data_IF_316732745950
#
_entry.id   IF_316732745950
#
_cell.length_a   1.000
_cell.length_b   1.000
_cell.length_c   1.000
_cell.angle_alpha   90.00
_cell.angle_beta   90.00
_cell.angle_gamma   90.00
#
_symmetry.space_group_name_H-M   'P 1'
#
loop_
_entity.id
_entity.type
_entity.pdbx_description
1 polymer ?
#
# COMPACT_ATOMS: atom_id res chain seq x y z
N UNK A 1 -23.86 15.06 8.26
CA UNK A 1 -24.82 15.32 8.43
C UNK A 1 -25.22 16.02 9.34
N UNK A 2 -26.28 17.15 9.47
CA UNK A 2 -26.71 17.59 10.51
C UNK A 2 -27.49 16.73 11.53
N UNK A 3 -27.67 17.07 12.69
CA UNK A 3 -27.89 16.38 14.05
C UNK A 3 -29.40 17.18 13.90
N UNK A 4 -30.21 16.67 14.15
CA UNK A 4 -32.02 16.50 13.99
C UNK A 4 -32.60 15.37 13.38
N UNK A 5 -33.19 15.68 12.67
CA UNK A 5 -34.50 15.01 11.48
C UNK A 5 -33.57 14.04 10.60
N UNK A 6 -32.61 14.77 10.18
CA UNK A 6 -31.83 13.77 8.76
C UNK A 6 -31.19 12.71 9.82
N UNK A 7 -30.09 13.06 10.89
CA UNK A 7 -29.51 12.31 11.52
C UNK A 7 -30.14 11.35 12.37
N UNK A 8 -31.47 11.44 13.08
CA UNK A 8 -32.35 10.58 13.35
C UNK A 8 -33.19 9.62 12.66
N UNK A 9 -32.99 10.07 11.47
CA UNK A 9 -33.29 8.52 10.41
C UNK A 9 -31.65 7.94 10.07
N UNK A 10 -30.86 8.23 9.79
CA UNK A 10 -29.63 7.67 9.48
C UNK A 10 -29.63 6.61 11.11
N UNK A 11 -29.56 7.22 12.27
CA UNK A 11 -29.82 6.19 13.86
C UNK A 11 -30.48 4.92 13.10
N UNK A 12 -31.80 5.52 12.90
CA UNK A 12 -33.03 4.66 12.28
C UNK A 12 -32.48 3.87 11.50
N UNK A 13 -32.60 4.16 10.15
CA UNK A 13 -32.22 3.11 9.17
C UNK A 13 -30.67 2.44 9.58
N UNK A 14 -29.40 2.79 9.67
CA UNK A 14 -28.23 2.09 9.38
C UNK A 14 -27.97 2.20 11.38
N UNK A 15 -28.71 2.71 12.08
CA UNK A 15 -27.66 2.86 13.41
C UNK A 15 -26.36 3.92 13.79
N UNK A 16 -26.04 4.32 12.99
CA UNK A 16 -25.14 5.30 13.33
C UNK A 16 -24.71 6.31 11.45
N UNK A 17 -24.20 7.80 11.75
CA UNK A 17 -23.75 8.50 10.93
C UNK A 17 -22.91 9.34 11.38
N UNK A 18 -22.29 10.15 10.51
CA UNK A 18 -21.71 11.55 10.17
C UNK A 18 -21.87 12.30 11.27
N UNK A 19 -22.01 12.92 12.33
CA UNK A 19 -22.20 13.86 12.92
C UNK A 19 -21.30 15.41 12.62
N UNK A 20 -21.37 16.62 12.26
CA UNK A 20 -20.54 18.01 11.73
C UNK A 20 -20.48 17.89 13.35
N UNK A 21 -19.31 18.66 13.71
CA UNK A 21 -18.71 19.18 14.71
C UNK A 21 -18.33 17.68 16.00
N UNK A 22 -18.85 16.78 15.30
CA UNK A 22 -19.07 15.49 16.69
C UNK A 22 -18.03 14.71 15.61
N UNK A 23 -17.89 13.93 14.59
CA UNK A 23 -17.38 12.90 14.10
C UNK A 23 -16.27 13.73 13.12
N UNK A 24 -15.00 12.99 12.66
CA UNK A 24 -13.64 13.48 12.10
C UNK A 24 -13.59 12.39 10.64
N UNK A 25 -13.05 13.38 9.52
CA UNK A 25 -12.82 12.76 7.96
C UNK A 25 -11.56 12.87 7.89
N UNK A 26 -10.40 12.16 8.13
CA UNK A 26 -9.13 12.30 8.20
C UNK A 26 -8.79 11.14 7.00
N UNK A 27 -7.44 10.87 5.93
CA UNK A 27 -6.85 10.10 5.39
C UNK A 27 -6.03 9.23 6.46
N UNK A 28 -5.97 7.90 6.48
CA UNK A 28 -5.47 7.08 7.34
C UNK A 28 -5.38 5.59 6.94
N UNK A 29 -4.44 5.06 7.44
CA UNK A 29 -4.13 3.24 6.85
C UNK A 29 -5.18 2.78 8.22
N UNK A 30 -6.16 2.21 8.06
CA UNK A 30 -6.71 1.15 9.33
C UNK A 30 -6.31 -0.14 9.06
N UNK A 31 -5.93 -0.35 10.05
CA UNK A 31 -5.32 -2.35 10.25
C UNK A 31 -6.70 -2.92 10.86
N UNK A 32 -7.48 -4.03 10.49
CA UNK A 32 -8.44 -4.41 10.82
C UNK A 32 -7.89 -6.05 10.64
N UNK A 33 -7.80 -6.37 11.83
CA UNK A 33 -6.97 -8.12 12.32
C UNK A 33 -7.90 -8.73 13.34
N UNK A 34 -9.04 -8.34 13.47
CA UNK A 34 -10.39 -9.32 14.03
C UNK A 34 -11.50 -8.94 13.69
N UNK A 35 -12.31 -9.84 13.61
CA UNK A 35 -14.03 -9.41 13.23
C UNK A 35 -14.81 -9.97 13.86
N UNK A 36 -15.94 -9.59 13.91
CA UNK A 36 -16.93 -10.45 14.79
C UNK A 36 -17.64 -11.96 14.43
N UNK A 37 -18.33 -12.57 15.15
CA UNK A 37 -18.93 -13.42 14.76
C UNK A 37 -20.30 -13.12 13.87
N UNK A 38 -20.38 -12.80 12.98
CA UNK A 38 -21.28 -12.50 12.30
C UNK A 38 -21.32 -12.95 10.38
N UNK A 39 -23.05 -13.20 10.24
CA UNK A 39 -22.83 -13.11 8.76
C UNK A 39 -21.83 -12.11 7.88
N UNK A 40 -22.57 -10.95 8.50
CA UNK A 40 -21.36 -9.95 7.10
C UNK A 40 -19.83 -10.09 7.13
N UNK A 41 -19.31 -11.05 8.05
CA UNK A 41 -17.64 -10.79 8.24
C UNK A 41 -17.36 -12.78 8.07
N UNK A 42 -18.50 -13.57 7.47
CA UNK A 42 -17.70 -14.55 7.12
C UNK A 42 -16.99 -14.73 5.70
N UNK A 43 -15.67 -15.56 6.15
CA UNK A 43 -14.59 -15.82 5.15
C UNK A 43 -13.76 -14.37 4.57
N UNK A 44 -14.08 -13.07 6.01
CA UNK A 44 -12.82 -12.41 5.68
C UNK A 44 -11.80 -12.21 6.30
N UNK A 45 -10.74 -12.13 6.02
CA UNK A 45 -9.31 -12.05 6.67
C UNK A 45 -8.55 -11.24 6.96
N UNK A 46 -7.41 -10.65 7.60
CA UNK A 46 -7.07 -9.55 8.49
C UNK A 46 -6.82 -8.87 6.60
N UNK A 47 -6.49 -7.44 6.63
CA UNK A 47 -6.67 -6.64 5.60
C UNK A 47 -6.43 -5.47 6.54
N UNK A 48 -5.50 -4.15 5.43
CA UNK A 48 -5.56 -2.89 5.89
C UNK A 48 -6.34 -2.18 4.69
N UNK A 49 -6.34 -0.94 5.11
CA UNK A 49 -6.62 0.14 4.16
C UNK A 49 -6.24 1.35 4.46
N UNK A 50 -5.99 1.74 3.21
CA UNK A 50 -5.84 3.37 3.52
C UNK A 50 -6.96 3.97 2.54
N UNK A 51 -7.47 4.97 3.74
CA UNK A 51 -8.70 5.87 2.78
C UNK A 51 -9.45 7.05 3.49
N UNK A 52 -10.33 7.99 3.36
CA UNK A 52 -10.72 9.00 4.25
C UNK A 52 -11.57 7.88 5.49
N UNK A 53 -10.97 7.51 6.63
CA UNK A 53 -11.82 6.35 7.20
C UNK A 53 -12.67 7.62 8.40
N UNK A 54 -14.37 7.67 8.15
CA UNK A 54 -14.85 8.50 9.33
C UNK A 54 -14.94 7.99 10.66
N UNK A 55 -14.52 8.44 11.39
CA UNK A 55 -14.71 7.45 13.13
C UNK A 55 -15.18 8.99 13.80
N UNK A 56 -15.57 8.33 15.35
CA UNK A 56 -16.12 9.16 16.06
C UNK A 56 -17.76 9.24 15.84
N UNK A 57 -18.10 8.04 15.11
CA UNK A 57 -19.62 8.48 14.54
C UNK A 57 -20.58 8.84 15.62
N UNK A 58 -21.50 8.98 15.21
CA UNK A 58 -22.84 9.17 16.15
C UNK A 58 -23.87 7.64 16.42
N UNK A 59 -23.60 6.93 16.88
CA UNK A 59 -24.19 6.19 17.24
C UNK A 59 -25.51 6.06 18.16
N UNK A 60 -26.62 4.83 17.49
CA UNK A 60 -27.93 5.23 18.49
C UNK A 60 -27.13 4.68 20.52
N UNK A 61 -27.69 5.08 21.01
CA UNK A 61 -27.52 4.79 22.54
C UNK A 61 -27.38 3.72 22.74
N UNK A 62 -26.32 3.46 23.43
CA UNK A 62 -25.54 2.13 24.01
C UNK A 62 -25.77 1.10 22.60
N UNK A 63 -25.29 1.93 21.55
CA UNK A 63 -25.40 0.98 20.07
C UNK A 63 -26.60 -0.29 20.36
N UNK A 64 -27.48 -0.04 20.15
CA UNK A 64 -28.55 -0.89 20.43
C UNK A 64 -29.02 -1.24 19.11
N UNK A 65 -28.72 -2.50 19.15
CA UNK A 65 -29.01 -2.96 17.64
C UNK A 65 -28.01 -3.11 16.68
N UNK A 66 -26.20 -2.50 17.26
CA UNK A 66 -25.29 -2.09 15.80
C UNK A 66 -24.13 -2.96 16.32
N UNK A 67 -24.06 -3.70 15.23
CA UNK A 67 -22.49 -4.26 15.63
C UNK A 67 -21.78 -3.83 14.56
N UNK A 68 -20.57 -3.50 15.54
CA UNK A 68 -19.00 -3.07 14.85
C UNK A 68 -18.62 -4.49 13.79
N UNK A 69 -18.40 -3.93 12.74
CA UNK A 69 -17.85 -5.14 11.81
C UNK A 69 -16.35 -4.99 11.16
N UNK A 70 -16.00 -3.72 11.42
CA UNK A 70 -14.54 -2.85 11.01
C UNK A 70 -14.24 -2.06 12.26
N UNK A 71 -13.27 -2.29 13.25
CA UNK A 71 -13.20 -1.18 14.55
C UNK A 71 -11.42 -1.55 13.99
N UNK A 72 -11.12 0.09 14.38
CA UNK A 72 -9.03 0.39 14.49
C UNK A 72 -9.05 1.07 15.25
N UNK A 73 -7.89 1.19 15.98
CA UNK A 73 -7.57 2.59 16.63
C UNK A 73 -7.09 3.52 15.53
N UNK A 74 -7.33 5.08 15.34
CA UNK A 74 -7.12 5.62 14.66
C UNK A 74 -5.53 6.20 15.26
N UNK A 75 -4.49 6.74 14.90
CA UNK A 75 -3.45 6.70 15.33
C UNK A 75 -3.74 8.18 15.43
N UNK A 76 -2.77 9.48 16.63
CA UNK A 76 -2.66 10.48 16.70
C UNK A 76 -2.62 11.28 15.98
N UNK A 77 -1.91 11.63 14.49
CA UNK A 77 -1.89 12.23 13.47
C UNK A 77 -3.28 12.44 12.79
N UNK A 78 -4.35 11.67 13.16
CA UNK A 78 -4.90 11.86 12.08
C UNK A 78 -5.87 13.47 13.05
N UNK A 79 -5.53 13.94 14.50
CA UNK A 79 -6.06 14.70 14.59
C UNK A 79 -5.25 16.09 14.95
N UNK A 80 -4.69 15.75 14.31
CA UNK A 80 -3.32 16.98 13.89
C UNK A 80 -3.68 17.98 13.50
N UNK A 81 -5.18 18.57 13.11
CA UNK A 81 -5.77 19.39 12.47
C UNK A 81 -6.58 19.90 13.42
N UNK A 82 -6.50 21.38 13.45
CA UNK A 82 -7.22 22.06 14.52
C UNK A 82 -9.01 21.84 14.78
N UNK A 83 -9.35 22.15 15.61
CA UNK A 83 -10.53 21.68 16.11
C UNK A 83 -11.68 22.43 14.93
N UNK A 84 -12.82 21.87 14.42
CA UNK A 84 -13.61 22.04 13.42
C UNK A 84 -14.44 21.12 12.93
N UNK A 85 -15.25 21.67 11.94
CA UNK A 85 -16.46 20.97 11.57
C UNK A 85 -16.24 19.26 11.39
N UNK A 86 -14.94 19.04 10.47
CA UNK A 86 -14.83 17.51 9.99
C UNK A 86 -13.65 17.22 10.80
N UNK A 87 -13.15 18.55 11.87
CA UNK A 87 -12.12 17.90 11.92
C UNK A 87 -11.75 17.39 13.82
N UNK A 88 -10.68 17.73 14.68
CA UNK A 88 -10.72 17.69 16.05
C UNK A 88 -11.76 18.11 16.75
N UNK A 89 -11.93 17.87 18.10
CA UNK A 89 -12.83 18.08 18.72
C UNK A 89 -12.46 17.53 20.28
N UNK A 90 -12.97 18.33 21.60
CA UNK A 90 -12.60 17.84 22.45
C UNK A 90 -12.33 16.30 22.72
N UNK A 91 -14.48 15.94 22.61
CA UNK A 91 -14.62 14.14 22.71
C UNK A 91 -13.80 13.30 21.98
N UNK A 92 -13.74 13.77 20.67
CA UNK A 92 -12.62 12.91 19.67
C UNK A 92 -11.28 12.79 20.42
N UNK A 93 -10.58 14.04 20.75
CA UNK A 93 -9.18 13.80 21.65
C UNK A 93 -9.31 13.02 22.38
N UNK A 94 -10.27 13.12 23.40
CA UNK A 94 -10.41 12.37 24.28
C UNK A 94 -10.39 10.71 24.40
N UNK A 95 -11.21 10.22 23.42
CA UNK A 95 -11.53 8.96 23.12
C UNK A 95 -10.07 8.99 22.56
N UNK A 96 -9.58 9.26 21.68
CA UNK A 96 -8.01 8.60 21.11
C UNK A 96 -7.20 8.50 22.47
N UNK A 97 -7.05 9.36 23.17
CA UNK A 97 -6.02 9.89 24.27
C UNK A 97 -6.37 8.42 25.10
N UNK A 98 -7.92 8.30 25.30
CA UNK A 98 -7.95 7.07 25.86
C UNK A 98 -8.08 5.29 25.26
N UNK A 99 -6.77 5.44 24.03
CA UNK A 99 -7.31 4.46 23.61
C UNK A 99 -8.31 3.55 23.12
N UNK A 100 -9.26 4.54 22.78
CA UNK A 100 -10.55 4.01 22.60
C UNK A 100 -10.38 3.76 20.78
N UNK A 101 -10.88 2.11 20.26
CA UNK A 101 -10.96 1.70 19.23
C UNK A 101 -12.56 2.88 18.55
N UNK A 102 -12.07 2.65 17.56
CA UNK A 102 -13.46 3.20 16.08
C UNK A 102 -13.60 2.66 15.63
N UNK A 103 -15.28 2.23 15.12
CA UNK A 103 -15.67 1.44 14.06
C UNK A 103 -16.10 2.63 13.06
N UNK A 104 -15.61 1.86 11.93
CA UNK A 104 -15.52 2.58 10.43
C UNK A 104 -16.86 1.58 9.49
N UNK A 105 -17.05 0.53 10.02
CA UNK A 105 -17.93 -0.34 9.17
C UNK A 105 -19.08 -1.50 10.65
N UNK A 106 -20.08 -0.85 10.35
CA UNK A 106 -21.26 -1.31 11.01
C UNK A 106 -22.36 -2.15 10.27
N UNK A 107 -23.20 -3.25 11.06
CA UNK A 107 -24.42 -3.78 10.78
C UNK A 107 -25.14 -2.79 11.78
N UNK A 108 -26.63 -2.57 11.61
CA UNK A 108 -27.50 -2.37 12.35
C UNK A 108 -28.87 -3.30 12.06
N UNK A 109 -29.70 -3.67 12.86
CA UNK A 109 -30.97 -4.71 13.13
C UNK A 109 -31.97 -3.59 14.05
N UNK A 110 -33.10 -3.85 13.26
CA UNK A 110 -34.25 -2.76 13.66
C UNK A 110 -35.12 -3.68 14.32
N UNK A 111 -36.17 -3.07 15.34
CA UNK A 111 -36.91 -4.06 15.95
C UNK A 111 -37.84 -4.82 15.20
N UNK A 112 -38.10 -4.18 14.11
CA UNK A 112 -39.07 -4.36 13.03
C UNK A 112 -38.43 -5.57 12.21
N UNK A 113 -37.00 -5.93 12.67
CA UNK A 113 -36.39 -7.10 11.53
C UNK A 113 -35.62 -6.34 10.25
N UNK A 114 -35.78 -4.83 10.46
CA UNK A 114 -35.21 -4.40 9.39
C UNK A 114 -33.47 -4.30 9.53
N UNK A 115 -32.78 -4.30 8.33
CA UNK A 115 -31.07 -4.23 8.33
C UNK A 115 -30.82 -2.90 7.72
N UNK A 116 -29.76 -2.88 8.10
CA UNK A 116 -28.88 -1.70 7.40
C UNK A 116 -27.61 -1.68 7.63
N UNK A 117 -26.46 -0.98 6.72
CA UNK A 117 -25.34 -0.87 7.01
C UNK A 117 -24.76 0.59 6.75
N UNK A 118 -23.29 0.77 7.57
CA UNK A 118 -22.87 1.38 7.72
C UNK A 118 -21.33 1.28 7.17
N UNK A 119 -21.11 2.41 5.87
CA UNK A 119 -19.31 1.89 5.60
C UNK A 119 -19.03 3.57 5.77
N UNK A 120 -17.44 3.99 6.11
CA UNK A 120 -17.17 5.27 6.07
C UNK A 120 -15.94 5.20 4.44
N UNK A 121 -15.70 3.97 4.22
CA UNK A 121 -14.57 3.65 3.32
C UNK A 121 -15.24 4.34 1.87
N UNK A 122 -14.30 3.78 1.09
CA UNK A 122 -14.54 4.48 -0.61
C UNK A 122 -14.67 5.60 -1.06
N UNK A 123 -13.14 6.33 -0.56
CA UNK A 123 -13.30 7.82 -0.88
C UNK A 123 -11.81 7.50 -1.34
N UNK A 124 -10.96 6.69 -1.71
CA UNK A 124 -10.10 6.07 -2.29
C UNK A 124 -10.14 4.79 -3.34
N UNK A 125 -10.61 5.23 -4.74
CA UNK A 125 -11.33 4.38 -5.44
C UNK A 125 -10.78 2.42 -5.63
N UNK A 126 -9.32 3.06 -5.38
CA UNK A 126 -8.26 2.03 -5.80
C UNK A 126 -8.62 0.83 -4.74
N UNK A 127 -8.99 1.30 -3.53
CA UNK A 127 -9.87 0.52 -2.17
C UNK A 127 -10.72 -1.15 -2.83
N UNK A 128 -11.06 -0.37 -4.29
CA UNK A 128 -12.27 -1.64 -4.71
C UNK A 128 -11.18 -2.73 -5.02
N UNK A 129 -10.10 -2.56 -5.35
CA UNK A 129 -8.87 -3.42 -5.45
C UNK A 129 -8.94 -4.84 -4.42
N UNK A 130 -8.88 -4.38 -3.39
CA UNK A 130 -9.01 -5.02 -2.12
C UNK A 130 -9.88 -6.21 -1.93
N UNK A 131 -9.63 -7.50 -2.25
CA UNK A 131 -10.74 -8.81 -2.01
C UNK A 131 -11.43 -8.86 -0.52
N UNK A 132 -10.52 -8.62 0.54
CA UNK A 132 -11.59 -8.65 1.45
C UNK A 132 -12.64 -7.46 2.19
N UNK A 133 -12.39 -6.32 1.71
CA UNK A 133 -13.07 -5.00 1.44
C UNK A 133 -14.17 -5.69 0.53
N UNK A 134 -14.07 -5.79 -0.66
CA UNK A 134 -15.29 -6.17 -1.42
C UNK A 134 -15.94 -7.14 -0.80
N UNK A 135 -15.44 -8.15 -0.16
CA UNK A 135 -16.22 -9.46 0.91
C UNK A 135 -17.23 -9.09 1.63
N UNK A 136 -16.38 -8.12 2.13
CA UNK A 136 -17.22 -7.93 3.70
C UNK A 136 -18.05 -6.68 2.92
N UNK A 137 -18.56 -6.00 1.86
CA UNK A 137 -19.56 -5.68 1.19
C UNK A 137 -20.56 -5.76 0.57
N UNK A 138 -20.17 -7.08 0.19
CA UNK A 138 -20.87 -8.18 -0.46
C UNK A 138 -21.68 -8.95 0.42
N UNK A 139 -20.59 -9.50 1.44
CA UNK A 139 -21.76 -9.89 2.37
C UNK A 139 -22.75 -9.00 3.43
N UNK A 140 -22.04 -7.80 2.87
CA UNK A 140 -23.23 -6.85 3.78
C UNK A 140 -24.36 -6.40 3.21
N UNK A 141 -24.70 -6.36 1.89
CA UNK A 141 -25.02 -6.45 0.82
C UNK A 141 -26.53 -7.58 1.09
N UNK A 142 -25.90 -8.86 0.98
CA UNK A 142 -26.70 -9.87 0.87
C UNK A 142 -27.33 -9.99 2.79
N UNK A 143 -26.33 -9.65 3.24
CA UNK A 143 -27.14 -10.03 4.20
C UNK A 143 -28.46 -8.83 4.87
N UNK A 144 -27.96 -7.27 4.34
CA UNK A 144 -28.91 -6.30 4.62
C UNK A 144 -30.43 -6.97 3.49
N UNK A 145 -30.05 -7.73 2.55
CA UNK A 145 -30.90 -8.00 1.52
C UNK A 145 -31.58 -9.16 2.49
N UNK A 146 -31.27 -9.62 3.44
CA UNK A 146 -31.95 -10.85 4.44
C UNK A 146 -32.01 -12.30 3.50
N UNK A 147 -30.71 -12.53 2.47
CA UNK A 147 -30.06 -13.28 1.98
C UNK A 147 -29.57 -13.98 2.76
N UNK A 148 -28.86 -14.97 2.80
CA UNK A 148 -27.82 -16.22 3.60
C UNK A 148 -26.78 -16.08 2.89
N UNK A 149 -25.63 -15.20 3.93
CA UNK A 149 -24.15 -15.11 3.18
C UNK A 149 -23.50 -16.28 3.31
N UNK A 150 -23.20 -16.89 1.87
CA UNK A 150 -22.64 -17.93 2.07
C UNK A 150 -21.49 -18.52 3.26
N UNK A 151 -20.81 -19.67 4.14
CA UNK A 151 -20.20 -20.02 5.10
C UNK A 151 -18.67 -19.24 4.64
N UNK A 152 -18.15 -19.35 3.42
CA UNK A 152 -16.57 -18.52 3.25
C UNK A 152 -16.96 -17.21 2.67
N UNK A 153 -18.23 -16.50 3.09
CA UNK A 153 -18.28 -15.21 2.20
C UNK A 153 -18.78 -15.27 0.78
N UNK A 154 -19.35 -14.24 0.63
CA UNK A 154 -19.93 -14.24 -1.05
C UNK A 154 -18.43 -13.94 -2.37
N UNK A 155 -18.27 -15.19 -2.80
CA UNK A 155 -17.08 -14.99 -4.00
C UNK A 155 -17.48 -13.96 -4.82
N UNK A 156 -16.41 -12.96 -5.33
CA UNK A 156 -16.50 -12.61 -6.83
C UNK A 156 -15.24 -12.86 -7.49
N UNK A 157 -15.70 -12.80 -8.93
CA UNK A 157 -14.66 -12.69 -9.89
C UNK A 157 -13.37 -11.52 -9.64
N UNK A 158 -12.00 -11.97 -9.21
CA UNK A 158 -10.44 -11.44 -9.84
C UNK A 158 -11.17 -10.53 -10.53
N UNK A 159 -11.07 -8.85 -9.83
CA UNK A 159 -11.21 -7.60 -10.28
C UNK A 159 -9.62 -7.26 -11.28
N UNK A 160 -10.06 -6.86 -12.21
CA UNK A 160 -8.52 -6.10 -12.98
C UNK A 160 -8.56 -4.61 -12.84
N UNK A 161 -7.35 -3.99 -12.96
CA UNK A 161 -6.94 -2.59 -13.29
C UNK A 161 -8.00 -1.99 -14.70
N UNK A 162 -7.89 -2.56 -15.39
CA UNK A 162 -9.27 -2.10 -16.67
C UNK A 162 -10.26 -2.40 -16.26
N UNK A 163 -11.35 -3.18 -14.92
CA UNK A 163 -12.26 -2.90 -15.06
C UNK A 163 -12.57 -1.87 -13.96
N UNK A 164 -11.56 -1.44 -12.78
CA UNK A 164 -11.85 -0.39 -11.79
C UNK A 164 -11.77 0.62 -12.62
N UNK A 165 -11.15 0.87 -13.79
CA UNK A 165 -10.97 2.25 -14.92
C UNK A 165 -12.09 2.36 -15.45
N UNK A 166 -12.92 1.78 -15.69
CA UNK A 166 -14.53 1.40 -16.23
C UNK A 166 -15.66 2.42 -15.41
N UNK A 167 -16.29 3.07 -16.54
CA UNK A 167 -17.46 4.19 -16.02
C UNK A 167 -17.00 5.29 -15.11
N UNK A 168 -15.60 5.60 -14.89
CA UNK A 168 -15.42 7.09 -13.84
C UNK A 168 -15.57 7.90 -14.35
N UNK A 169 -16.03 9.27 -13.37
CA UNK A 169 -16.56 10.62 -13.98
C UNK A 169 -15.34 11.10 -14.48
N UNK A 170 -14.38 10.94 -14.04
CA UNK A 170 -13.53 11.61 -14.36
C UNK A 170 -12.14 11.05 -14.87
N UNK A 171 -11.17 11.87 -16.27
CA UNK A 171 -9.98 11.18 -16.90
C UNK A 171 -8.92 11.05 -15.96
N UNK A 172 -8.32 9.83 -16.03
CA UNK A 172 -7.01 9.46 -15.24
C UNK A 172 -6.12 10.50 -14.77
N UNK A 173 -5.55 11.28 -13.68
CA UNK A 173 -5.00 12.30 -13.84
C UNK A 173 -3.39 11.74 -14.27
N UNK A 174 -2.58 12.68 -14.46
CA UNK A 174 -1.34 12.17 -15.58
C UNK A 174 -0.31 11.72 -14.74
N UNK A 175 -0.02 11.88 -13.39
CA UNK A 175 0.44 11.28 -12.53
C UNK A 175 0.23 9.63 -12.14
N UNK A 176 -0.62 9.10 -12.67
CA UNK A 176 -1.42 7.91 -12.11
C UNK A 176 -0.72 6.70 -12.43
N UNK A 177 -0.03 5.81 -11.68
CA UNK A 177 0.65 4.80 -11.51
C UNK A 177 0.53 3.77 -11.59
N UNK A 178 -0.48 2.97 -12.71
CA UNK A 178 -1.59 1.72 -12.82
C UNK A 178 -0.16 0.55 -12.22
N UNK A 179 0.54 0.34 -12.83
CA UNK A 179 1.79 -0.80 -11.82
C UNK A 179 1.79 -0.79 -10.81
N UNK A 180 1.82 0.35 -9.90
CA UNK A 180 1.85 0.45 -8.49
C UNK A 180 0.68 -0.10 -7.45
N UNK A 181 -0.61 0.51 -8.48
CA UNK A 181 -2.13 0.04 -8.06
C UNK A 181 -2.01 -1.51 -8.43
N UNK A 182 -1.80 -2.18 -9.43
CA UNK A 182 -2.05 -3.54 -9.67
C UNK A 182 -0.91 -3.98 -8.86
N UNK A 183 0.13 -3.87 -8.26
CA UNK A 183 1.13 -4.86 -7.40
C UNK A 183 0.38 -4.36 -5.92
N UNK A 184 -0.36 -3.20 -5.71
CA UNK A 184 -0.88 -2.96 -4.35
C UNK A 184 -1.55 -3.76 -4.12
N UNK A 185 -2.73 -3.97 -5.17
CA UNK A 185 -4.28 -5.08 -4.78
C UNK A 185 -3.96 -6.10 -5.56
N UNK A 186 -2.73 -6.44 -6.64
CA UNK A 186 -3.11 -7.65 -6.55
C UNK A 186 -3.59 -7.84 -8.17
N UNK A 187 -3.83 -6.64 -8.53
CA UNK A 187 -4.88 -6.76 -9.69
C UNK A 187 -4.81 -7.76 -10.32
N UNK A 188 -5.70 -8.67 -11.40
CA UNK A 188 -5.20 -8.43 -12.84
C UNK A 188 -5.53 -8.16 -13.69
N UNK A 189 -4.50 -8.02 -14.55
CA UNK A 189 -4.01 -7.34 -15.97
C UNK A 189 -4.82 -7.57 -16.96
N UNK A 190 -5.58 -6.77 -17.37
CA UNK A 190 -7.17 -7.46 -18.66
C UNK A 190 -6.28 -8.07 -19.87
N UNK A 191 -4.82 -8.31 -19.98
CA UNK A 191 -4.09 -8.58 -21.13
C UNK A 191 -3.99 -10.00 -20.54
N UNK A 192 -5.07 -11.23 -20.03
CA UNK A 192 -4.84 -12.35 -20.33
C UNK A 192 -5.72 -12.86 -20.68
N UNK A 193 -6.92 -12.45 -21.04
CA UNK A 193 -7.53 -13.41 -22.43
C UNK A 193 -6.59 -14.09 -23.20
N UNK A 194 -5.62 -15.23 -23.46
CA UNK A 194 -5.34 -16.14 -23.84
C UNK A 194 -3.68 -16.42 -24.00
N UNK A 195 -3.83 -16.70 -22.85
CA UNK A 195 -1.92 -17.53 -22.39
C UNK A 195 -2.46 -18.74 -21.18
N UNK A 196 -3.49 -19.57 -20.53
CA UNK A 196 -3.03 -20.50 -19.54
C UNK A 196 -2.05 -21.08 -20.37
N UNK A 197 -0.60 -21.00 -20.50
CA UNK A 197 0.24 -21.97 -20.78
C UNK A 197 1.15 -21.53 -19.53
N UNK A 198 1.73 -22.02 -18.05
CA UNK A 198 2.32 -21.90 -17.16
C UNK A 198 3.70 -20.82 -18.09
N UNK A 199 4.07 -19.76 -17.95
CA UNK A 199 5.20 -19.01 -17.96
C UNK A 199 5.47 -19.41 -17.02
N UNK A 200 6.94 -19.71 -17.27
CA UNK A 200 8.47 -20.27 -16.04
C UNK A 200 8.18 -18.68 -15.19
N UNK A 201 8.37 -18.60 -13.46
CA UNK A 201 8.40 -17.14 -13.59
C UNK A 201 9.75 -16.83 -13.85
N UNK A 202 10.00 -15.96 -14.22
CA UNK A 202 11.53 -15.38 -15.15
C UNK A 202 12.50 -15.41 -14.00
N UNK A 203 13.38 -16.15 -14.13
CA UNK A 203 14.89 -16.22 -12.77
C UNK A 203 15.50 -14.48 -13.28
N UNK A 204 15.91 -14.76 -11.86
CA UNK A 204 16.90 -13.51 -12.19
C UNK A 204 18.12 -13.81 -12.92
N UNK A 205 18.73 -13.07 -13.69
CA UNK A 205 19.87 -13.57 -14.26
C UNK A 205 21.01 -13.10 -13.27
N UNK A 206 21.09 -12.63 -11.96
CA UNK A 206 21.35 -12.62 -10.28
C UNK A 206 20.58 -12.43 -9.38
N UNK A 207 21.50 -12.78 -8.03
CA UNK A 207 20.74 -12.95 -7.23
C UNK A 207 21.86 -12.85 -5.94
N UNK A 208 21.84 -12.25 -5.51
CA UNK A 208 22.83 -11.62 -4.03
C UNK A 208 22.53 -12.61 -3.25
N UNK A 209 23.34 -13.28 -1.81
CA UNK A 209 22.96 -13.56 -0.92
C UNK A 209 22.42 -12.44 0.07
N UNK A 210 21.67 -12.79 1.07
CA UNK A 210 21.40 -11.57 2.22
C UNK A 210 22.54 -10.76 2.36
N UNK A 211 22.18 -9.27 2.53
CA UNK A 211 22.98 -8.49 2.68
C UNK A 211 22.44 -8.17 4.15
N UNK A 212 23.41 -7.85 5.25
CA UNK A 212 23.03 -7.37 6.37
C UNK A 212 24.32 -6.42 7.15
N UNK A 213 24.08 -5.93 8.02
CA UNK A 213 25.43 -5.15 8.90
C UNK A 213 26.27 -6.04 8.79
N UNK A 214 26.29 -7.54 9.25
CA UNK A 214 27.17 -8.39 9.05
C UNK A 214 28.19 -8.75 8.10
N UNK A 215 27.29 -8.20 6.85
CA UNK A 215 28.13 -8.91 5.55
C UNK A 215 29.67 -7.43 5.56
N UNK A 216 30.42 -7.84 5.12
CA UNK A 216 31.66 -7.22 4.85
C UNK A 216 31.57 -6.25 3.38
N UNK A 217 31.34 -5.08 4.57
CA UNK A 217 31.37 -3.49 3.56
C UNK A 217 29.63 -3.52 3.52
N UNK A 218 28.71 -4.18 4.18
CA UNK A 218 27.32 -3.87 4.17
C UNK A 218 27.01 -3.70 2.35
N UNK A 219 28.26 -4.73 1.52
CA UNK A 219 27.83 -4.37 0.33
C UNK A 219 28.00 -6.26 -0.42
N UNK A 220 27.17 -5.92 -1.22
CA UNK A 220 27.77 -6.92 -2.70
C UNK A 220 28.39 -6.47 -4.04
N UNK A 221 29.22 -6.94 -4.95
CA UNK A 221 29.82 -6.78 -5.81
C UNK A 221 28.74 -7.30 -6.67
N UNK A 222 28.21 -6.62 -8.04
CA UNK A 222 27.13 -7.07 -8.84
C UNK A 222 28.05 -7.10 -9.91
N UNK A 223 27.95 -8.03 -11.01
CA UNK A 223 28.62 -7.99 -12.76
C UNK A 223 27.81 -9.13 -13.13
N UNK A 224 26.88 -8.55 -14.05
CA UNK A 224 25.93 -9.54 -14.65
C UNK A 224 25.69 -9.46 -16.52
N UNK A 225 25.99 -10.49 -17.26
CA UNK A 225 25.47 -10.23 -18.71
C UNK A 225 24.09 -9.80 -19.17
N UNK A 226 23.82 -8.52 -20.02
CA UNK A 226 22.57 -8.75 -20.15
C UNK A 226 22.86 -8.94 -21.84
N UNK A 227 23.39 -9.11 -22.51
CA UNK A 227 23.15 -9.88 -23.35
C UNK A 227 22.18 -8.95 -24.48
N UNK A 228 22.23 -8.03 -24.93
CA UNK A 228 21.47 -7.18 -26.10
C UNK A 228 20.23 -6.79 -24.88
N UNK A 229 19.72 -7.59 -23.86
CA UNK A 229 18.31 -7.13 -23.58
C UNK A 229 18.02 -5.64 -23.40
N UNK A 230 16.67 -5.52 -23.75
CA UNK A 230 16.07 -4.34 -24.16
C UNK A 230 15.07 -4.04 -22.99
N UNK A 231 15.63 -4.32 -21.80
CA UNK A 231 14.94 -3.93 -20.46
C UNK A 231 15.85 -4.88 -19.53
N UNK A 232 15.82 -3.81 -18.51
CA UNK A 232 16.52 -4.40 -17.03
C UNK A 232 15.86 -3.99 -15.74
N UNK A 233 15.84 -4.82 -15.05
CA UNK A 233 14.79 -4.63 -13.79
C UNK A 233 15.98 -4.58 -12.17
N UNK A 234 16.04 -4.05 -12.10
CA UNK A 234 17.02 -4.22 -10.48
C UNK A 234 15.84 -4.18 -9.52
N UNK A 235 15.68 -5.30 -8.64
CA UNK A 235 15.04 -5.74 -7.77
C UNK A 235 16.05 -5.23 -5.91
N UNK A 236 15.13 -5.02 -4.90
CA UNK A 236 15.48 -5.48 -3.81
C UNK A 236 14.82 -6.18 -3.22
N UNK A 237 14.44 -7.07 -2.53
CA UNK A 237 13.88 -7.68 -1.26
C UNK A 237 14.19 -7.37 0.12
N UNK A 238 13.14 -7.79 1.09
CA UNK A 238 13.40 -7.60 2.47
C UNK A 238 14.49 -8.90 2.98
N UNK A 239 14.47 -9.75 2.51
CA UNK A 239 15.70 -10.69 2.82
C UNK A 239 14.74 -11.64 3.69
N UNK A 240 13.73 -11.70 3.69
CA UNK A 240 12.92 -12.56 4.46
C UNK A 240 12.79 -12.71 6.37
N UNK A 241 13.13 -11.04 6.57
CA UNK A 241 12.78 -11.07 7.91
C UNK A 241 11.73 -9.60 8.08
N UNK A 242 11.36 -9.10 7.18
CA UNK A 242 10.46 -8.24 7.14
C UNK A 242 11.41 -6.48 7.05
N UNK A 243 10.88 -5.61 6.26
CA UNK A 243 11.59 -4.73 5.37
C UNK A 243 11.84 -3.68 6.49
N UNK A 244 12.02 -3.58 7.83
CA UNK A 244 12.13 -2.49 9.11
C UNK A 244 14.32 -2.19 8.68
N UNK A 245 13.89 -0.43 8.27
CA UNK A 245 14.98 0.00 8.13
C UNK A 245 16.07 -0.73 6.79
N UNK A 246 15.18 -1.05 6.21
CA UNK A 246 16.00 -1.93 4.97
C UNK A 246 15.75 -0.85 3.77
N UNK A 247 16.85 0.12 4.36
CA UNK A 247 17.36 0.94 2.86
C UNK A 247 18.39 0.28 2.24
N UNK A 248 17.99 0.73 1.26
CA UNK A 248 19.06 -0.04 -0.17
C UNK A 248 19.39 1.31 -1.20
N UNK A 249 21.27 0.72 -1.67
CA UNK A 249 21.65 1.58 -2.73
C UNK A 249 22.08 0.70 -3.80
N UNK A 250 21.78 0.64 -4.59
CA UNK A 250 22.19 0.48 -6.30
C UNK A 250 23.53 1.66 -6.45
N UNK A 251 24.50 1.14 -5.77
CA UNK A 251 25.38 2.35 -6.02
C UNK A 251 26.67 1.98 -7.21
N UNK A 252 26.83 2.94 -7.84
CA UNK A 252 27.42 3.07 -8.96
C UNK A 252 26.92 2.64 -10.09
N UNK A 253 25.69 2.36 -10.46
CA UNK A 253 25.14 1.45 -11.24
C UNK A 253 25.63 2.19 -12.89
N UNK A 254 26.19 0.99 -14.11
CA UNK A 254 26.63 1.30 -14.85
C UNK A 254 26.42 0.09 -15.86
N UNK A 255 26.17 1.02 -17.16
CA UNK A 255 26.43 -0.33 -18.19
C UNK A 255 27.29 -0.30 -19.36
N UNK A 256 27.99 -1.52 -19.85
CA UNK A 256 28.96 -1.26 -20.85
C UNK A 256 28.90 -2.20 -22.07
N UNK A 257 29.53 -2.21 -22.73
CA UNK A 257 29.57 -2.63 -24.23
C UNK A 257 30.57 -1.71 -25.51
N UNK A 258 29.94 -2.56 -26.68
CA UNK A 258 30.41 -1.73 -27.69
C UNK A 258 30.06 -0.21 -28.25
N UNK A 259 28.78 -0.25 -27.01
CA UNK A 259 28.23 1.71 -27.38
C UNK A 259 29.25 2.38 -26.57
N UNK A 260 29.82 1.88 -25.60
CA UNK A 260 30.68 2.43 -24.53
C UNK A 260 30.52 2.00 -23.22
N UNK A 261 30.40 3.41 -22.54
CA UNK A 261 29.95 3.12 -20.60
C UNK A 261 28.63 3.96 -20.98
N UNK A 262 27.74 3.92 -20.15
CA UNK A 262 26.78 4.70 -19.78
C UNK A 262 26.32 4.30 -18.16
N UNK A 263 26.18 5.52 -17.12
CA UNK A 263 25.45 5.28 -16.04
C UNK A 263 24.08 5.62 -16.18
N UNK A 264 23.59 3.96 -15.19
CA UNK A 264 22.29 4.14 -15.56
C UNK A 264 21.11 5.13 -14.77
N UNK A 265 21.70 6.31 -13.72
CA UNK A 265 21.58 7.07 -12.98
C UNK A 265 21.23 8.27 -14.37
N UNK A 266 21.91 8.29 -15.55
CA UNK A 266 21.52 9.21 -16.68
C UNK A 266 20.40 8.68 -17.53
N UNK A 267 20.16 7.43 -17.50
CA UNK A 267 18.35 7.02 -17.79
C UNK A 267 17.28 7.51 -17.52
N UNK A 268 16.45 7.84 -18.06
CA UNK A 268 15.36 7.86 -17.74
C UNK A 268 14.60 6.47 -17.50
N UNK A 269 14.57 5.79 -16.04
CA UNK A 269 13.47 4.62 -15.82
C UNK A 269 12.32 4.46 -16.50
N UNK A 270 11.74 3.19 -16.77
CA UNK A 270 10.38 3.03 -16.97
C UNK A 270 9.48 3.05 -15.62
N UNK A 271 9.54 3.13 -14.88
CA UNK A 271 9.17 2.73 -13.56
C UNK A 271 9.91 1.99 -12.15
N UNK A 272 9.59 3.02 -10.93
CA UNK A 272 10.59 2.75 -10.09
C UNK A 272 9.21 2.87 -8.96
N UNK A 273 9.41 1.92 -8.49
CA UNK A 273 8.57 1.55 -7.08
C UNK A 273 9.27 1.21 -5.85
N UNK A 274 9.14 1.50 -4.49
CA UNK A 274 9.44 1.01 -3.32
C UNK A 274 8.75 1.17 -1.95
N UNK A 275 8.79 0.26 -1.01
CA UNK A 275 7.37 0.21 -0.34
C UNK A 275 7.40 1.15 0.61
N UNK A 276 8.44 1.90 1.03
CA UNK A 276 9.00 2.85 1.53
C UNK A 276 9.98 3.48 1.19
N UNK A 277 9.39 5.25 1.59
CA UNK A 277 10.16 6.21 1.17
C UNK A 277 9.58 6.29 -0.83
N UNK A 278 10.93 6.65 -1.35
CA UNK A 278 10.64 7.22 -2.93
C UNK A 278 12.18 6.02 -3.43
N UNK A 279 11.70 6.17 -4.71
CA UNK A 279 13.21 5.91 -5.58
C UNK A 279 13.97 7.06 -5.76
N UNK A 280 15.12 7.38 -5.55
CA UNK A 280 15.93 8.74 -6.07
C UNK A 280 17.31 8.35 -6.63
N UNK A 281 17.63 9.50 -7.75
CA UNK A 281 19.08 9.56 -8.38
C UNK A 281 19.36 10.33 -7.47
N UNK A 282 20.98 9.37 -6.75
CA UNK A 282 21.70 10.51 -6.27
C UNK A 282 21.78 10.62 -4.95
N UNK A 283 20.82 10.29 -4.35
CA UNK A 283 20.02 10.50 -3.18
C UNK A 283 19.31 9.12 -2.37
N UNK A 284 19.47 8.83 -1.09
CA UNK A 284 19.15 8.28 -0.29
C UNK A 284 17.58 8.07 -0.48
N UNK A 285 16.58 6.81 0.24
CA UNK A 285 15.49 6.63 0.33
C UNK A 285 14.81 7.62 0.34
N UNK A 286 15.39 8.22 1.89
CA UNK A 286 14.50 9.16 2.25
C UNK A 286 15.34 10.65 2.02
N UNK A 287 16.27 10.96 0.75
CA UNK A 287 16.46 11.82 0.28
C UNK A 287 17.68 13.06 0.92
N UNK A 288 18.40 12.09 1.20
CA UNK A 288 19.14 12.38 1.76
C UNK A 288 20.83 12.21 1.30
N UNK A 289 21.92 11.96 2.24
CA UNK A 289 22.82 11.32 1.26
C UNK A 289 23.27 10.11 1.00
N UNK A 290 23.64 9.00 0.24
CA UNK A 290 23.64 8.22 -0.08
C UNK A 290 24.90 7.77 0.43
N UNK A 291 24.77 6.57 1.14
CA UNK A 291 26.01 6.02 2.33
C UNK A 291 26.33 4.33 2.64
N UNK A 292 27.24 3.88 2.02
CA UNK A 292 27.05 2.45 2.44
C UNK A 292 28.67 1.85 3.35
N UNK A 293 28.37 1.55 4.54
CA UNK A 293 29.45 1.22 5.58
C UNK A 293 29.94 2.61 6.51
N UNK A 294 29.16 3.73 6.01
CA UNK A 294 30.02 4.80 6.68
C UNK A 294 30.42 5.43 5.51
N UNK A 295 30.31 5.45 4.10
CA UNK A 295 31.57 5.62 3.16
C UNK A 295 30.53 6.16 2.39
N UNK A 296 30.75 7.45 1.91
CA UNK A 296 30.03 8.22 0.93
C UNK A 296 29.95 7.23 -0.64
N UNK A 297 28.33 7.76 -1.18
CA UNK A 297 28.47 6.91 -2.81
C UNK A 297 28.49 7.83 -3.53
N UNK A 298 29.43 8.00 -4.42
CA UNK A 298 29.35 9.64 -5.35
C UNK A 298 28.18 9.28 -5.96
N UNK A 299 27.53 8.42 -6.72
CA UNK A 299 26.46 8.74 -7.11
C UNK A 299 25.57 6.83 -7.36
N UNK A 300 24.21 7.02 -7.86
CA UNK A 300 23.48 5.76 -7.43
C UNK A 300 22.11 6.21 -7.30
N UNK A 301 21.16 4.73 -7.41
CA UNK A 301 20.23 4.77 -7.28
C UNK A 301 19.67 4.35 -5.82
N UNK A 302 19.38 5.30 -4.90
CA UNK A 302 18.71 5.19 -3.24
C UNK A 302 17.13 4.71 -3.75
N UNK A 303 17.16 3.58 -2.75
CA UNK A 303 15.62 2.85 -2.72
C UNK A 303 15.33 1.97 -0.76
N UNK A 304 14.08 1.64 -1.06
CA UNK A 304 13.99 1.25 0.36
C UNK A 304 13.38 -0.54 -0.42
N UNK A 305 13.40 -1.58 -0.15
CA UNK A 305 12.75 -2.78 0.45
C UNK A 305 11.53 -2.61 0.33
N UNK A 306 10.76 -3.41 -0.18
CA UNK A 306 10.85 -4.39 -1.18
C UNK A 306 10.36 -3.39 -2.74
N UNK A 307 11.49 -3.30 -3.81
CA UNK A 307 11.48 -2.64 -4.45
C UNK A 307 11.97 -3.06 -5.94
N UNK A 308 10.72 -2.46 -7.18
CA UNK A 308 11.35 -2.73 -8.59
C UNK A 308 11.28 -1.47 -9.40
N UNK A 309 12.89 -1.51 -10.20
CA UNK A 309 13.44 -0.04 -10.67
C UNK A 309 13.37 -0.49 -12.25
N UNK A 310 12.75 0.09 -13.09
CA UNK A 310 12.92 -0.90 -14.69
C UNK A 310 12.92 0.07 -15.48
N UNK A 311 14.00 -0.02 -15.90
CA UNK A 311 14.79 0.44 -17.51
C UNK A 311 14.23 0.14 -18.66
N UNK A 312 14.35 0.75 -20.02
CA UNK A 312 14.75 0.36 -20.93
C UNK A 312 15.95 0.38 -21.43
N UNK A 313 16.49 -0.31 -22.11
CA UNK A 313 17.93 -0.54 -22.35
C UNK A 313 17.92 0.55 -23.68
N UNK A 314 19.08 1.06 -24.15
CA UNK A 314 19.31 1.47 -25.53
C UNK A 314 20.73 0.35 -26.14
N UNK A 315 20.42 -0.11 -27.47
CA UNK A 315 21.17 -0.71 -27.96
C UNK A 315 22.80 -1.24 -28.09
N UNK A 316 23.24 -2.04 -27.71
CA UNK A 316 24.55 -1.96 -27.83
C UNK A 316 25.67 -2.65 -26.52
N UNK A 317 25.01 -2.66 -25.26
CA UNK A 317 25.12 -2.71 -24.27
C UNK A 317 25.09 -4.07 -23.21
N UNK A 318 25.73 -4.90 -22.97
CA UNK A 318 26.20 -6.14 -22.69
C UNK A 318 26.37 -6.59 -21.48
N UNK A 319 26.93 -5.99 -20.17
CA UNK A 319 27.73 -5.98 -18.89
C UNK A 319 26.68 -5.10 -18.31
N UNK A 320 25.90 -5.16 -16.59
CA UNK A 320 25.34 -4.48 -15.90
C UNK A 320 26.64 -4.55 -14.82
N UNK A 321 27.08 -3.22 -13.93
CA UNK A 321 27.69 -3.80 -12.80
C UNK A 321 27.19 -2.57 -12.01
N UNK A 322 27.28 -2.72 -10.64
CA UNK A 322 27.05 -1.99 -9.48
C UNK A 322 27.30 -2.30 -8.40
N UNK A 323 27.00 -1.34 -7.39
CA UNK A 323 27.77 -2.20 -6.41
C UNK A 323 26.27 -2.03 -4.84
N UNK A 324 25.79 -3.04 -4.41
CA UNK A 324 24.18 -3.52 -3.74
C UNK A 324 24.43 -3.10 -2.80
N UNK A 325 24.10 -2.08 -1.58
CA UNK A 325 24.43 -1.86 -0.29
C UNK A 325 23.65 -1.76 0.43
N UNK A 326 23.78 -1.85 1.83
CA UNK A 326 22.67 -1.09 2.81
C UNK A 326 23.05 -0.34 3.07
N UNK A 327 22.00 1.03 3.08
CA UNK A 327 22.08 2.21 3.16
C UNK A 327 22.45 2.77 4.30
N UNK A 328 23.33 4.01 5.13
CA UNK A 328 23.33 4.22 6.66
C UNK A 328 22.31 4.90 6.97
N UNK A 329 21.07 5.77 5.75
CA UNK A 329 20.08 5.65 6.60
C UNK A 329 18.88 4.92 7.10
N UNK A 330 19.14 3.74 6.60
CA UNK A 330 18.03 2.51 7.44
C UNK A 330 19.22 1.73 8.95
N UNK A 331 20.75 1.75 8.31
CA UNK A 331 21.56 0.94 8.89
C UNK A 331 21.84 1.83 10.39
N UNK A 332 21.70 2.75 10.35
CA UNK A 332 22.26 4.02 11.67
C UNK A 332 21.00 4.43 12.37
N UNK A 333 19.47 3.60 12.10
CA UNK A 333 18.36 3.90 12.92
C UNK A 333 18.51 2.46 14.24
N UNK A 334 18.32 3.36 15.67
CA UNK A 334 18.64 2.43 16.58
C UNK A 334 17.60 1.40 16.78
N UNK A 335 16.24 1.80 16.38
CA UNK A 335 15.73 0.82 16.32
C UNK A 335 15.48 -0.69 15.81
N UNK A 336 15.95 -0.51 14.26
CA UNK A 336 15.90 -1.52 13.68
C UNK A 336 16.96 -1.97 12.97
N UNK A 337 18.09 -0.71 12.86
CA UNK A 337 19.46 -0.56 11.83
C UNK A 337 20.62 -1.78 11.63
N UNK A 338 20.51 -2.32 13.08
CA UNK A 338 21.04 -3.64 13.13
C UNK A 338 20.75 -4.92 12.96
N UNK A 339 19.23 -4.90 12.50
CA UNK A 339 18.54 -6.31 11.85
C UNK A 339 18.15 -5.92 10.58
N UNK A 340 18.75 -4.90 9.67
CA UNK A 340 18.50 -4.42 8.29
C UNK A 340 18.80 -5.58 7.58
N UNK A 341 18.01 -6.56 6.36
CA UNK A 341 18.41 -7.51 5.69
C UNK A 341 17.84 -7.27 4.23
N UNK A 342 18.61 -7.34 3.40
CA UNK A 342 18.07 -7.19 1.34
C UNK A 342 18.59 -8.32 0.64
N UNK A 343 17.93 -8.39 -0.11
CA UNK A 343 18.63 -9.22 -1.50
C UNK A 343 18.83 -8.46 -2.79
N UNK A 344 19.80 -8.52 -3.30
CA UNK A 344 19.84 -7.64 -4.67
C UNK A 344 19.35 -8.47 -5.35
N UNK A 345 18.80 -8.55 -6.72
CA UNK A 345 18.29 -9.30 -7.63
C UNK A 345 18.07 -7.81 -8.98
N UNK A 346 18.64 -8.99 -9.87
CA UNK A 346 18.94 -8.29 -11.81
C UNK A 346 17.99 -9.37 -12.29
N UNK A 347 16.77 -8.96 -13.09
CA UNK A 347 16.14 -9.11 -14.50
C UNK A 347 16.33 -8.95 -15.68
N UNK A 348 16.46 -9.57 -16.81
CA UNK A 348 16.30 -8.82 -17.71
C UNK A 348 15.07 -8.92 -18.98
N UNK A 349 13.92 -9.92 -17.93
CA UNK A 349 12.86 -9.99 -18.38
C UNK A 349 11.53 -9.57 -17.41
N UNK A 350 10.67 -9.02 -17.28
CA UNK A 350 9.74 -9.04 -16.53
C UNK A 350 9.94 -10.02 -15.32
N UNK A 351 10.45 -9.05 -14.03
CA UNK A 351 10.13 -10.13 -12.63
C UNK A 351 9.09 -10.61 -12.44
N UNK A 352 8.93 -11.80 -10.97
CA UNK A 352 8.06 -12.05 -10.96
C UNK A 352 7.30 -11.10 -9.67
N UNK A 353 5.86 -10.73 -9.71
CA UNK A 353 5.17 -9.87 -8.88
C UNK A 353 5.76 -10.63 -7.44
N UNK A 354 6.54 -9.53 -6.95
CA UNK A 354 6.56 -10.00 -5.32
C UNK A 354 5.48 -9.50 -4.49
N UNK A 355 4.78 -10.28 -3.28
CA UNK A 355 3.87 -9.52 -2.44
C UNK A 355 4.85 -8.60 -1.38
N UNK A 356 4.85 -7.63 -1.53
CA UNK A 356 5.50 -6.29 -0.40
C UNK A 356 3.97 -7.06 1.04
N UNK A 357 5.08 -6.96 1.72
CA UNK A 357 4.85 -7.34 3.50
C UNK A 357 4.36 -5.50 3.65
N UNK A 358 3.08 -5.44 3.82
CA UNK A 358 2.97 -4.02 4.11
C UNK A 358 3.67 -3.26 5.11
N UNK A 359 4.20 -2.00 4.92
CA UNK A 359 3.91 -0.59 5.73
C UNK A 359 5.05 0.25 5.89
N UNK A 360 4.49 1.52 6.09
CA UNK A 360 4.97 2.70 6.76
C UNK A 360 4.50 4.21 5.93
N UNK A 361 3.67 4.28 6.44
CA UNK A 361 2.97 5.73 6.15
C UNK A 361 3.91 7.18 5.58
N UNK A 362 4.04 7.40 4.32
CA UNK A 362 4.13 9.13 4.51
C UNK A 362 3.45 10.03 3.91
N UNK A 363 3.37 10.95 5.21
CA UNK A 363 2.15 11.95 4.99
C UNK A 363 2.46 12.72 4.10
N UNK A 364 1.49 13.39 3.71
CA UNK A 364 1.11 14.83 2.72
C UNK A 364 -0.29 14.60 2.64
N UNK A 365 -0.93 15.85 3.38
CA UNK A 365 -2.34 15.95 2.93
C UNK A 365 -2.22 16.50 1.78
N UNK A 366 -3.64 15.88 1.00
CA UNK A 366 -3.73 16.58 -0.49
C UNK A 366 -5.60 17.36 -0.45
N UNK A 367 -5.78 17.67 -1.21
CA UNK A 367 -6.74 18.53 -1.97
C UNK A 367 -7.64 17.61 -2.64
N UNK A 368 -9.30 17.79 -2.51
CA UNK A 368 -10.18 16.85 -3.78
C UNK A 368 -9.92 16.55 -4.84
N UNK A 369 -8.99 17.13 -5.34
CA UNK A 369 -8.30 16.83 -6.77
C UNK A 369 -7.86 15.80 -6.94
N UNK A 370 -7.23 14.98 -5.56
CA UNK A 370 -6.44 13.78 -5.64
C UNK A 370 -7.57 12.55 -5.35
N UNK A 371 -8.35 12.64 -5.35
CA UNK A 371 -9.44 11.48 -5.01
C UNK A 371 -9.57 10.57 -6.29
N UNK A 372 -8.45 10.66 -7.00
CA UNK A 372 -8.37 9.55 -8.50
C UNK A 372 -6.82 8.88 -8.26
N UNK A 373 -6.38 9.41 -7.17
CA UNK A 373 -4.65 8.82 -7.36
C UNK A 373 -4.33 7.63 -6.59
#
# INVERSE_FOLDING_TARGET
>A
VPKGPSGDRFLDWIGGYFETNWSVNPHWVAKFESFPDHPATRGVRPFDADDEWYYHMRFRPEMQGVTPLLTALPPKETLARRDGPHSGNPHVRAAIARGEKQHVAWVAERPDGGRGFGFTGGHNHWNWGNDQLRKLVLNAIVWVAKGEVPPNGVEDKPVTFTELQENQDFSPPQNLNPDGIIQKFHLKTSANRAASSRRETAKPIFRSKVVSPQTPEHSVAIEVGIADAKQLHLVVTDGGNGYGCDWADWAEPVITGPAGTKKLTELKWKSATSDWGQVRIDKNAGGGEMRVAGKSVPFGIGTHANSVISFDLPAGFTTFRARGGLDNGGTDQGNCGSSSSVEFLVYTEQPPTFVAATGGSGNQGHDPDQAVA
#
